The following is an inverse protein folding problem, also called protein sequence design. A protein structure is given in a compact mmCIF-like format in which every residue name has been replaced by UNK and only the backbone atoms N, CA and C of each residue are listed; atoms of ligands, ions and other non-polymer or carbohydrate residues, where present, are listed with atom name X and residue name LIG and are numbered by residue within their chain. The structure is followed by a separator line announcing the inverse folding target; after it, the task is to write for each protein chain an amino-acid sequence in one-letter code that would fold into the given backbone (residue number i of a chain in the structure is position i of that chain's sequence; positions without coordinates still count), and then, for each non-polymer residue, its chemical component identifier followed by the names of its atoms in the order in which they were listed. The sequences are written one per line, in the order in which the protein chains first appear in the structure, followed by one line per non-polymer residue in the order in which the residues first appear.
data_IF_775675980586
#
_entry.id   IF_775675980586
#
_cell.length_a   1.000
_cell.length_b   1.000
_cell.length_c   1.000
_cell.angle_alpha   90.00
_cell.angle_beta   90.00
_cell.angle_gamma   90.00
#
_symmetry.space_group_name_H-M   'P 1'
#
loop_
_entity.id
_entity.type
_entity.pdbx_description
1 polymer ?
#
# COMPACT_ATOMS: atom_id res chain seq x y z
N UNK A 1 -35.54 -23.40 56.23
CA UNK A 1 -35.17 -22.58 55.01
C UNK A 1 -34.86 -21.37 54.47
N UNK A 2 -34.76 -20.41 55.24
CA UNK A 2 -34.57 -19.42 54.71
C UNK A 2 -34.23 -18.84 53.47
N UNK A 3 -35.03 -18.80 52.29
CA UNK A 3 -34.65 -18.11 50.62
C UNK A 3 -34.74 -16.45 51.04
N UNK A 4 -33.22 -16.81 50.85
CA UNK A 4 -32.46 -15.26 50.75
C UNK A 4 -33.45 -14.35 49.31
N UNK A 5 -33.70 -13.64 49.79
CA UNK A 5 -34.56 -12.35 49.14
C UNK A 5 -33.48 -11.66 48.54
N UNK A 6 -33.26 -12.15 47.04
CA UNK A 6 -32.38 -11.42 46.34
C UNK A 6 -32.67 -9.77 45.85
N UNK A 7 -31.57 -8.68 46.33
CA UNK A 7 -32.24 -7.74 46.57
C UNK A 7 -32.18 -7.04 44.94
N UNK A 8 -33.57 -6.46 44.62
CA UNK A 8 -33.91 -6.41 43.05
C UNK A 8 -32.78 -4.94 43.06
N UNK A 9 -31.63 -4.15 43.85
CA UNK A 9 -30.97 -3.36 43.15
C UNK A 9 -30.11 -3.88 42.92
N UNK A 10 -29.30 -5.07 43.78
CA UNK A 10 -27.95 -6.01 43.41
C UNK A 10 -28.48 -6.69 41.93
N UNK A 11 -29.77 -7.12 41.57
CA UNK A 11 -30.04 -7.46 40.32
C UNK A 11 -30.02 -6.38 39.24
N UNK A 12 -30.53 -5.45 39.20
CA UNK A 12 -30.04 -4.16 38.08
C UNK A 12 -28.77 -3.99 37.95
N UNK A 13 -27.98 -3.39 39.09
CA UNK A 13 -26.61 -3.59 39.18
C UNK A 13 -25.96 -4.82 38.25
N UNK A 14 -26.18 -6.26 38.43
CA UNK A 14 -24.94 -6.76 37.93
C UNK A 14 -25.49 -6.77 36.57
N UNK A 15 -26.81 -6.50 36.13
CA UNK A 15 -27.70 -6.61 34.77
C UNK A 15 -26.61 -5.28 34.18
N UNK A 16 -26.37 -4.45 34.58
CA UNK A 16 -26.31 -3.23 34.42
C UNK A 16 -24.10 -2.91 33.73
N UNK A 17 -23.63 -3.73 34.95
CA UNK A 17 -22.37 -4.49 34.19
C UNK A 17 -22.28 -5.12 33.88
N UNK A 18 -22.97 -6.22 33.16
CA UNK A 18 -22.53 -7.26 32.01
C UNK A 18 -22.97 -6.30 30.90
N UNK A 19 -23.98 -5.44 30.89
CA UNK A 19 -24.13 -4.76 29.60
C UNK A 19 -22.79 -3.37 29.04
N UNK A 20 -22.49 -3.17 30.36
CA UNK A 20 -21.44 -2.02 30.37
C UNK A 20 -20.24 -3.02 29.60
N UNK A 21 -19.70 -4.36 30.14
CA UNK A 21 -18.62 -5.12 29.15
C UNK A 21 -19.22 -5.37 28.15
N UNK A 22 -20.58 -6.24 27.71
CA UNK A 22 -20.60 -6.64 26.29
C UNK A 22 -20.55 -5.55 25.35
N UNK A 23 -20.60 -4.21 25.58
CA UNK A 23 -20.42 -2.87 24.67
C UNK A 23 -19.47 -2.89 24.68
N UNK A 24 -18.85 -3.02 25.85
CA UNK A 24 -17.15 -2.40 25.80
C UNK A 24 -16.11 -3.67 24.60
N UNK A 25 -17.02 -4.76 25.16
CA UNK A 25 -16.17 -6.30 23.95
C UNK A 25 -16.78 -5.95 22.53
N UNK A 26 -18.10 -5.39 22.01
CA UNK A 26 -18.14 -5.06 21.12
C UNK A 26 -17.44 -4.08 19.98
N UNK A 27 -17.04 -2.60 20.79
CA UNK A 27 -16.80 -2.09 20.53
C UNK A 27 -15.08 -2.05 20.36
N UNK A 28 -14.30 -3.08 21.18
CA UNK A 28 -12.94 -3.61 21.08
C UNK A 28 -12.85 -4.13 19.82
N UNK A 29 -14.12 -5.00 19.48
CA UNK A 29 -14.39 -5.80 17.79
C UNK A 29 -14.03 -5.01 17.12
N UNK A 30 -14.86 -3.77 17.16
CA UNK A 30 -15.06 -2.63 16.25
C UNK A 30 -13.55 -2.15 15.88
N UNK A 31 -13.45 -1.43 16.92
CA UNK A 31 -11.90 -0.96 16.45
C UNK A 31 -10.72 -2.03 16.22
N UNK A 32 -10.80 -3.23 16.56
CA UNK A 32 -9.42 -4.44 16.27
C UNK A 32 -10.10 -4.16 14.29
N UNK A 33 -11.11 -4.31 14.25
CA UNK A 33 -11.61 -4.60 12.81
C UNK A 33 -11.40 -3.52 12.05
N UNK A 34 -11.29 -2.34 12.55
CA UNK A 34 -11.38 -0.86 11.89
C UNK A 34 -9.85 -0.79 11.80
N UNK A 35 -8.88 -0.81 12.83
CA UNK A 35 -7.52 -0.52 12.59
C UNK A 35 -6.74 -1.34 11.21
N UNK A 36 -7.33 -2.24 11.00
CA UNK A 36 -6.86 -3.62 9.99
C UNK A 36 -7.11 -2.86 8.53
N UNK A 37 -8.02 -1.85 8.34
CA UNK A 37 -8.32 -1.48 7.61
C UNK A 37 -7.92 -0.52 6.50
N UNK A 38 -7.38 -1.10 5.14
CA UNK A 38 -6.46 -0.43 3.94
C UNK A 38 -5.58 0.43 4.01
N UNK A 39 -4.20 -0.30 4.10
CA UNK A 39 -3.34 0.49 3.56
C UNK A 39 -3.23 0.85 2.23
N UNK A 40 -3.98 1.63 1.59
CA UNK A 40 -4.01 2.65 0.09
C UNK A 40 -2.80 2.69 -0.02
N UNK A 41 -1.59 2.78 0.31
CA UNK A 41 -0.79 2.91 0.19
C UNK A 41 0.31 1.95 -0.61
N UNK A 42 -0.28 0.78 0.11
CA UNK A 42 0.45 -1.19 -0.80
C UNK A 42 -0.69 -1.18 -2.06
N UNK A 43 -1.84 -0.65 -2.22
CA UNK A 43 -2.68 -0.82 -3.29
C UNK A 43 -1.87 0.31 -4.43
N UNK A 44 -1.93 1.28 -4.07
CA UNK A 44 -1.04 2.29 -5.20
C UNK A 44 0.22 1.84 -5.56
N UNK A 45 1.19 1.43 -4.49
CA UNK A 45 2.54 0.85 -5.10
C UNK A 45 2.34 -0.66 -6.04
N UNK A 46 1.52 -1.30 -5.51
CA UNK A 46 0.98 -2.54 -6.39
C UNK A 46 0.59 -1.79 -7.86
N UNK A 47 -0.30 -1.01 -7.91
CA UNK A 47 -0.78 -0.75 -9.14
C UNK A 47 0.56 0.23 -9.73
N UNK A 48 1.44 1.02 -9.40
CA UNK A 48 2.16 1.48 -10.42
C UNK A 48 3.47 0.60 -11.10
N UNK A 49 3.67 -0.44 -9.97
CA UNK A 49 4.59 -1.83 -10.58
C UNK A 49 3.84 -2.58 -11.52
N UNK A 50 2.68 -2.70 -11.27
CA UNK A 50 1.89 -2.77 -12.54
C UNK A 50 1.27 -2.45 -13.98
N UNK A 51 1.64 -1.13 -13.72
CA UNK A 51 1.42 0.18 -14.55
C UNK A 51 3.01 -0.37 -15.70
N UNK A 52 4.29 -0.11 -14.60
CA UNK A 52 5.46 0.06 -15.60
C UNK A 52 5.50 -0.95 -15.93
N UNK A 53 5.07 -2.70 -15.13
CA UNK A 53 5.60 -4.04 -15.94
C UNK A 53 5.08 -4.23 -17.42
N UNK A 54 3.65 -3.62 -17.27
CA UNK A 54 2.53 -3.69 -18.72
C UNK A 54 2.96 -2.69 -19.97
N UNK A 55 3.86 -1.41 -19.08
CA UNK A 55 4.62 -1.05 -20.40
C UNK A 55 6.09 -1.09 -20.78
N UNK A 56 6.63 -1.89 -19.75
CA UNK A 56 7.36 -2.89 -20.40
C UNK A 56 7.29 -3.63 -21.48
N UNK A 57 6.32 -4.30 -20.99
CA UNK A 57 5.93 -5.62 -21.84
C UNK A 57 5.22 -5.05 -23.50
N UNK A 58 4.73 -3.87 -23.58
CA UNK A 58 4.51 -3.42 -24.60
C UNK A 58 5.44 -2.55 -25.22
N UNK A 59 6.33 -2.15 -24.72
CA UNK A 59 7.40 -1.45 -25.31
C UNK A 59 7.95 -2.15 -26.75
N UNK A 60 8.39 -1.20 -27.74
CA UNK A 60 9.38 -1.76 -29.22
C UNK A 60 10.80 -1.54 -28.37
N UNK A 61 11.87 -2.04 -28.83
CA UNK A 61 13.56 -1.25 -29.08
C UNK A 61 13.28 -0.13 -29.38
N UNK A 62 13.96 0.70 -28.35
CA UNK A 62 14.56 2.39 -28.42
C UNK A 62 13.33 2.70 -27.95
N UNK A 63 11.88 2.54 -26.89
CA UNK A 63 11.11 3.29 -26.39
C UNK A 63 11.58 3.68 -24.95
N UNK A 64 11.60 4.53 -24.83
CA UNK A 64 12.00 5.35 -22.99
C UNK A 64 10.15 5.55 -22.59
N UNK A 65 10.11 4.82 -21.15
CA UNK A 65 8.90 5.24 -20.64
C UNK A 65 9.25 6.04 -19.19
N UNK A 66 8.48 7.16 -18.92
CA UNK A 66 9.25 8.83 -17.91
C UNK A 66 7.66 8.02 -16.85
N UNK A 67 8.69 7.76 -16.04
CA UNK A 67 7.75 7.82 -14.64
C UNK A 67 8.11 9.26 -13.85
N UNK A 68 7.59 9.85 -14.33
CA UNK A 68 7.80 10.86 -12.27
C UNK A 68 7.53 10.52 -11.09
N UNK A 69 8.77 11.42 -10.78
CA UNK A 69 8.60 10.79 -9.18
C UNK A 69 7.55 11.30 -8.30
N UNK A 70 6.90 12.04 -9.06
CA UNK A 70 5.71 12.89 -8.26
C UNK A 70 4.36 12.10 -9.06
N UNK A 71 3.52 11.68 -8.62
CA UNK A 71 1.76 11.53 -9.76
C UNK A 71 1.18 10.79 -8.46
N UNK A 72 0.01 10.74 -8.80
CA UNK A 72 -1.33 10.16 -8.56
C UNK A 72 -1.35 8.69 -7.63
N UNK A 73 -0.43 8.00 -7.66
CA UNK A 73 0.36 7.08 -6.82
C UNK A 73 0.91 7.30 -5.46
N UNK A 74 1.59 8.56 -5.45
CA UNK A 74 2.49 9.39 -4.31
C UNK A 74 3.95 9.72 -5.06
N UNK A 75 4.68 9.49 -4.29
CA UNK A 75 6.11 10.17 -4.35
C UNK A 75 7.11 8.61 -4.29
N UNK A 76 7.53 8.77 -5.73
CA UNK A 76 8.20 7.71 -5.94
C UNK A 76 9.99 7.78 -5.74
N UNK A 77 10.57 6.86 -4.33
CA UNK A 77 11.74 6.83 -3.85
C UNK A 77 12.65 6.28 -4.96
N UNK A 78 12.59 5.17 -5.47
CA UNK A 78 12.96 4.32 -6.62
C UNK A 78 12.35 3.51 -7.15
N UNK A 79 12.84 3.32 -8.47
CA UNK A 79 12.45 1.71 -9.19
C UNK A 79 13.52 1.31 -9.83
N UNK A 80 13.58 -0.27 -9.08
CA UNK A 80 14.50 -1.02 -9.33
C UNK A 80 13.95 -2.19 -10.40
N UNK A 81 14.42 -2.81 -11.23
CA UNK A 81 14.32 -4.45 -12.16
C UNK A 81 15.04 -4.89 -11.96
N UNK A 82 15.16 -6.33 -11.28
CA UNK A 82 15.59 -7.31 -10.93
C UNK A 82 14.61 -8.30 -10.86
N UNK A 83 15.85 -9.66 -11.64
CA UNK A 83 14.94 -10.79 -11.55
C UNK A 83 13.29 -11.16 -12.58
N UNK A 84 13.48 -10.41 -13.79
CA UNK A 84 11.83 -10.47 -14.49
C UNK A 84 11.15 -9.03 -13.47
N UNK A 85 11.32 -8.39 -12.42
CA UNK A 85 10.39 -7.96 -12.03
C UNK A 85 10.58 -6.57 -11.48
N UNK A 86 9.81 -5.75 -11.37
CA UNK A 86 9.65 -4.36 -11.08
C UNK A 86 9.28 -3.89 -9.91
N UNK A 87 10.29 -3.20 -9.41
CA UNK A 87 10.30 -2.59 -7.75
C UNK A 87 9.71 -1.58 -8.03
N UNK A 88 9.01 -1.12 -6.83
CA UNK A 88 9.06 0.20 -6.89
C UNK A 88 8.99 0.87 -5.20
N UNK A 89 9.15 1.48 -4.82
CA UNK A 89 9.43 2.19 -3.42
C UNK A 89 8.19 3.24 -3.04
N UNK A 90 7.21 3.67 -3.07
CA UNK A 90 6.45 4.90 -2.73
C UNK A 90 5.69 5.43 -1.27
N UNK A 91 6.11 6.52 -1.42
CA UNK A 91 6.10 7.02 0.17
C UNK A 91 6.63 6.30 0.95
N UNK A 92 8.39 5.90 0.72
CA UNK A 92 9.39 5.51 1.48
C UNK A 92 8.95 3.74 1.93
N UNK A 93 7.74 3.29 1.26
CA UNK A 93 7.62 1.73 1.33
C UNK A 93 7.78 1.26 0.22
N UNK A 94 8.74 0.20 0.40
CA UNK A 94 9.37 -0.71 -0.67
C UNK A 94 8.61 -2.06 -0.77
N UNK A 95 8.40 -2.08 -2.17
CA UNK A 95 8.24 -3.37 -3.03
C UNK A 95 9.00 -4.24 -2.10
N UNK A 96 8.48 -5.78 -1.38
CA UNK A 96 8.48 -6.91 -0.83
C UNK A 96 8.81 -8.09 -1.90
N UNK A 97 7.95 -8.07 -2.89
CA UNK A 97 7.27 -9.01 -3.64
C UNK A 97 7.69 -8.56 -5.35
N UNK A 98 7.70 -7.54 -5.63
CA UNK A 98 7.75 -6.46 -6.87
C UNK A 98 6.41 -7.52 -7.75
N UNK A 99 6.05 -6.20 -8.87
CA UNK A 99 5.59 -6.90 -10.31
C UNK A 99 6.12 -7.47 -11.40
N UNK A 100 6.26 -8.98 -11.61
CA UNK A 100 6.62 -9.79 -13.11
C UNK A 100 6.75 -8.62 -14.39
N UNK A 101 7.38 -8.31 -14.85
CA UNK A 101 7.20 -8.05 -16.07
C UNK A 101 8.12 -8.99 -17.36
N UNK A 102 7.43 -8.69 -18.70
CA UNK A 102 7.83 -9.92 -19.97
C UNK A 102 8.36 -9.13 -21.10
N UNK A 103 9.69 -8.64 -20.71
CA UNK A 103 10.58 -8.22 -22.31
C UNK A 103 11.32 -8.99 -22.84
N UNK A 104 11.33 -9.12 -24.18
CA UNK A 104 12.26 -9.87 -25.18
C UNK A 104 13.39 -9.32 -24.98
N UNK A 105 13.22 -8.17 -24.64
CA UNK A 105 14.55 -6.82 -25.31
C UNK A 105 15.10 -6.47 -23.78
N UNK A 106 16.62 -6.29 -23.68
CA UNK A 106 17.26 -5.42 -22.25
C UNK A 106 16.83 -4.54 -21.85
N UNK A 107 16.17 -3.75 -20.26
CA UNK A 107 15.64 -3.17 -19.81
C UNK A 107 16.69 -2.70 -18.65
N UNK A 108 16.84 -1.15 -18.82
CA UNK A 108 17.64 -0.32 -17.90
C UNK A 108 16.77 0.50 -17.44
N UNK A 109 16.88 1.19 -16.27
CA UNK A 109 16.02 2.01 -15.43
C UNK A 109 17.61 2.98 -15.08
N UNK A 110 17.26 4.21 -15.57
CA UNK A 110 18.13 5.75 -15.29
C UNK A 110 17.20 6.84 -14.88
N UNK A 111 17.49 7.22 -13.11
CA UNK A 111 16.92 8.54 -12.76
C UNK A 111 17.80 9.91 -13.29
N UNK A 112 16.46 10.42 -13.67
CA UNK A 112 16.90 11.87 -14.84
C UNK A 112 16.59 12.76 -13.61
N UNK A 113 17.40 13.85 -13.35
CA UNK A 113 16.63 15.28 -12.47
C UNK A 113 16.53 16.14 -13.19
N UNK A 114 15.35 16.61 -12.72
CA UNK A 114 14.94 17.48 -13.59
C UNK A 114 15.98 19.21 -13.58
N UNK A 115 15.59 19.51 -14.76
CA UNK A 115 16.44 21.20 -14.78
C UNK A 115 15.80 22.40 -14.48
N UNK A 116 15.69 22.36 -13.04
CA UNK A 116 15.57 23.25 -12.22
C UNK A 116 15.46 23.18 -10.59
N UNK A 117 15.37 24.25 -9.94
CA UNK A 117 15.38 23.57 -7.92
C UNK A 117 14.30 23.22 -7.89
N UNK A 118 13.05 22.79 -8.46
CA UNK A 118 11.91 21.86 -8.36
C UNK A 118 11.90 20.41 -8.56
N UNK A 119 12.33 19.61 -7.34
CA UNK A 119 11.97 17.85 -7.35
C UNK A 119 10.84 17.20 -8.41
N UNK A 120 10.09 18.17 -8.87
CA UNK A 120 8.41 18.20 -9.76
C UNK A 120 9.42 17.38 -10.69
N UNK A 121 10.03 17.97 -11.30
CA UNK A 121 10.43 17.42 -12.82
C UNK A 121 11.40 16.18 -12.77
N UNK A 122 11.79 15.36 -11.83
CA UNK A 122 13.03 14.25 -11.55
C UNK A 122 11.96 13.07 -11.90
N UNK A 123 12.52 12.06 -12.49
CA UNK A 123 11.83 11.01 -13.11
C UNK A 123 12.62 10.28 -13.22
N UNK A 124 11.91 8.75 -13.55
CA UNK A 124 12.98 7.62 -13.36
C UNK A 124 12.61 7.34 -15.38
N UNK A 125 13.48 7.10 -16.09
CA UNK A 125 13.36 6.72 -17.21
C UNK A 125 13.50 5.71 -17.58
N UNK A 126 13.29 4.79 -18.03
CA UNK A 126 13.03 2.85 -18.51
C UNK A 126 13.13 2.89 -20.00
N UNK A 127 14.38 2.66 -20.19
CA UNK A 127 14.52 2.75 -21.48
C UNK A 127 14.93 0.38 -22.18
N UNK A 128 14.04 0.75 -23.04
CA UNK A 128 14.20 -0.42 -23.99
C UNK A 128 15.41 -0.73 -25.04
N UNK A 129 16.34 -1.29 -24.58
CA UNK A 129 17.29 -1.75 -25.78
C UNK A 129 17.26 -3.07 -26.57
N UNK A 130 17.30 -3.18 -27.78
CA UNK A 130 17.02 -4.34 -28.56
C UNK A 130 18.35 -4.68 -29.22
#
# INVERSE_FOLDING_TARGET
MKRLKKDKRAELVQQLIIHLVLIGLIFGMFFLATVGRTNSRIVKQQVLEKQIALLIDAAEPGISIDVPTVNRNGVIGNVVLSGGKVFVTVNGLSSTNGYPYFSKYDVDVIFREGEGDSAIDDKFVIGVVG
#
